data_IF_156530998511
#
_entry.id   IF_156530998511
#
_cell.length_a   1.000
_cell.length_b   1.000
_cell.length_c   1.000
_cell.angle_alpha   90.00
_cell.angle_beta   90.00
_cell.angle_gamma   90.00
#
_symmetry.space_group_name_H-M   'P 1'
#
loop_
_entity.id
_entity.type
_entity.pdbx_description
1 polymer ?
#
# COMPACT_ATOMS: atom_id res chain seq x y z
N UNK A 1 18.67 -70.86 -54.16
CA UNK A 1 16.89 -70.54 -53.46
C UNK A 1 16.69 -70.45 -52.00
N UNK A 2 16.23 -69.23 -51.17
CA UNK A 2 15.15 -68.64 -50.34
C UNK A 2 16.16 -69.25 -48.89
N UNK A 3 16.77 -67.48 -48.33
CA UNK A 3 15.92 -66.62 -47.36
C UNK A 3 15.11 -66.82 -46.28
N UNK A 4 15.71 -66.57 -45.27
CA UNK A 4 14.68 -66.51 -44.35
C UNK A 4 15.12 -67.38 -42.68
N UNK A 5 16.35 -66.83 -41.70
CA UNK A 5 16.10 -66.66 -40.47
C UNK A 5 16.90 -65.80 -39.31
N UNK A 6 17.31 -64.33 -39.55
CA UNK A 6 17.93 -63.82 -38.71
C UNK A 6 17.08 -62.64 -38.22
N UNK A 7 15.88 -63.09 -37.98
CA UNK A 7 14.82 -61.68 -37.17
C UNK A 7 14.34 -62.10 -35.73
N UNK A 8 15.21 -62.83 -35.23
CA UNK A 8 14.62 -63.50 -33.37
C UNK A 8 15.30 -63.23 -32.47
N UNK A 9 15.98 -62.52 -32.37
CA UNK A 9 17.02 -62.02 -31.06
C UNK A 9 16.82 -60.56 -31.05
N UNK A 10 16.17 -59.72 -31.73
CA UNK A 10 15.85 -57.71 -31.16
C UNK A 10 14.84 -57.62 -30.43
N UNK A 11 13.85 -58.48 -30.51
CA UNK A 11 12.44 -58.24 -29.94
C UNK A 11 12.12 -58.34 -28.45
N UNK A 12 13.25 -58.98 -27.88
CA UNK A 12 13.36 -59.63 -26.41
C UNK A 12 13.49 -58.40 -25.64
N UNK A 13 14.37 -57.19 -25.79
CA UNK A 13 14.96 -56.73 -24.70
C UNK A 13 14.45 -55.09 -24.90
N UNK A 14 13.33 -54.85 -25.40
CA UNK A 14 12.76 -53.65 -26.07
C UNK A 14 11.49 -53.72 -24.96
N UNK A 15 11.01 -54.94 -24.73
CA UNK A 15 10.15 -54.91 -24.02
C UNK A 15 9.87 -54.97 -22.49
N UNK A 16 11.17 -55.05 -21.92
CA UNK A 16 11.50 -55.36 -20.70
C UNK A 16 11.49 -53.88 -19.85
N UNK A 17 11.86 -52.97 -20.59
CA UNK A 17 12.20 -51.69 -20.43
C UNK A 17 11.55 -50.99 -20.50
N UNK A 18 10.21 -50.75 -21.42
CA UNK A 18 8.93 -50.36 -21.55
C UNK A 18 8.07 -50.29 -20.14
N UNK A 19 8.32 -51.85 -20.05
CA UNK A 19 7.27 -52.32 -18.80
C UNK A 19 7.75 -51.70 -17.39
N UNK A 20 9.15 -51.43 -17.14
CA UNK A 20 9.35 -50.90 -16.22
C UNK A 20 9.36 -49.81 -15.90
N UNK A 21 9.40 -48.67 -16.56
CA UNK A 21 9.03 -47.36 -16.63
C UNK A 21 7.48 -47.19 -16.75
N UNK A 22 6.78 -48.01 -17.31
CA UNK A 22 5.26 -47.37 -17.03
C UNK A 22 4.55 -48.10 -15.45
N UNK A 23 5.13 -49.01 -14.54
CA UNK A 23 4.79 -49.22 -13.20
C UNK A 23 4.99 -48.26 -12.48
N UNK A 24 6.48 -48.43 -12.44
CA UNK A 24 7.25 -46.80 -12.03
C UNK A 24 6.46 -45.16 -12.27
N UNK A 25 5.87 -45.01 -13.16
CA UNK A 25 4.89 -43.88 -13.33
C UNK A 25 3.47 -44.42 -12.91
N UNK A 26 2.97 -45.73 -12.88
CA UNK A 26 1.79 -45.89 -12.48
C UNK A 26 1.74 -46.25 -10.61
N UNK A 27 3.01 -46.57 -9.65
CA UNK A 27 2.72 -46.66 -8.80
C UNK A 27 2.93 -44.74 -8.37
N UNK A 28 2.95 -43.89 -8.89
CA UNK A 28 3.11 -42.23 -8.46
C UNK A 28 1.73 -41.90 -8.79
N UNK A 29 1.07 -42.74 -9.07
CA UNK A 29 -0.57 -41.94 -9.63
C UNK A 29 -0.99 -42.63 -7.90
N UNK A 30 -0.64 -43.13 -6.98
CA UNK A 30 -1.74 -43.38 -5.81
C UNK A 30 -2.18 -41.75 -5.54
N UNK A 31 -3.38 -42.01 -5.15
CA UNK A 31 -4.27 -40.80 -4.87
C UNK A 31 -4.23 -40.31 -3.64
N UNK A 32 -2.87 -39.55 -3.18
CA UNK A 32 -3.37 -38.44 -2.04
C UNK A 32 -4.68 -38.16 -1.84
N UNK A 33 -5.56 -39.18 -0.64
CA UNK A 33 -6.20 -38.36 -0.47
C UNK A 33 -6.12 -37.03 -0.23
N UNK A 34 -6.41 -35.82 -0.53
CA UNK A 34 -6.08 -34.71 0.41
C UNK A 34 -7.14 -34.22 0.78
N UNK A 35 -7.52 -34.09 2.61
CA UNK A 35 -8.39 -33.33 3.41
C UNK A 35 -9.45 -32.45 2.40
N UNK A 36 -10.50 -32.68 2.21
CA UNK A 36 -11.43 -31.53 1.96
C UNK A 36 -11.10 -30.35 2.90
N UNK A 37 -10.64 -29.64 2.50
CA UNK A 37 -10.60 -28.25 3.07
C UNK A 37 -11.69 -27.93 3.63
N UNK A 38 -11.63 -26.96 5.01
CA UNK A 38 -12.53 -26.47 5.86
C UNK A 38 -13.12 -25.21 5.21
N UNK A 39 -14.25 -24.51 5.32
CA UNK A 39 -14.93 -23.50 4.63
C UNK A 39 -14.50 -22.20 5.48
N UNK A 40 -13.07 -22.87 6.05
CA UNK A 40 -12.32 -21.50 6.58
C UNK A 40 -11.73 -20.12 5.46
N UNK A 41 -11.95 -19.20 5.87
CA UNK A 41 -11.72 -17.94 5.23
C UNK A 41 -9.74 -17.98 5.43
N UNK A 42 -9.50 -18.41 5.50
CA UNK A 42 -7.56 -18.82 6.71
C UNK A 42 -7.11 -18.79 4.83
N UNK A 43 -5.76 -18.07 5.00
CA UNK A 43 -4.62 -18.06 3.87
C UNK A 43 -3.60 -18.59 3.82
N UNK A 44 -3.33 -19.69 2.88
CA UNK A 44 -2.61 -20.30 2.24
C UNK A 44 -1.37 -19.83 1.30
N UNK A 45 0.08 -20.00 2.30
CA UNK A 45 1.33 -19.54 1.92
C UNK A 45 2.03 -20.86 0.91
N UNK A 46 2.18 -20.80 -0.30
CA UNK A 46 3.40 -21.84 -0.73
C UNK A 46 4.84 -21.65 -1.17
N UNK A 47 5.38 -21.99 -0.67
CA UNK A 47 7.14 -21.94 -0.74
C UNK A 47 7.51 -22.57 -2.69
N UNK A 48 7.91 -21.64 -3.43
CA UNK A 48 8.12 -22.32 -5.03
C UNK A 48 9.81 -23.02 -4.42
N UNK A 49 10.14 -24.17 -4.61
CA UNK A 49 11.23 -25.12 -4.19
C UNK A 49 12.45 -24.69 -5.70
N UNK A 50 11.60 -24.12 -6.51
CA UNK A 50 12.79 -23.84 -7.52
C UNK A 50 13.40 -22.50 -7.94
N UNK A 51 12.44 -21.02 -6.85
CA UNK A 51 13.13 -20.15 -6.87
C UNK A 51 13.50 -19.62 -5.05
N UNK A 52 13.49 -20.47 -4.34
CA UNK A 52 13.12 -19.94 -2.88
C UNK A 52 12.55 -18.77 -2.35
N UNK A 53 11.63 -18.20 -3.06
CA UNK A 53 10.60 -17.22 -2.83
C UNK A 53 9.06 -17.84 -2.44
N UNK A 54 8.48 -17.38 -1.34
CA UNK A 54 6.96 -17.65 -1.32
C UNK A 54 6.22 -16.94 -2.48
N UNK A 55 5.77 -17.62 -3.66
CA UNK A 55 4.99 -17.21 -4.67
C UNK A 55 3.68 -17.54 -4.61
N UNK A 56 2.88 -16.59 -4.91
CA UNK A 56 1.65 -17.11 -5.24
C UNK A 56 1.18 -17.25 -6.83
N UNK A 57 1.13 -19.13 -6.46
CA UNK A 57 0.63 -19.42 -7.62
C UNK A 57 -0.18 -19.11 -8.51
N UNK A 58 -0.58 -18.38 -9.18
CA UNK A 58 -1.42 -18.18 -10.39
C UNK A 58 -1.70 -19.22 -11.48
N UNK A 59 -2.11 -20.43 -10.24
CA UNK A 59 -3.08 -21.55 -11.23
C UNK A 59 -4.23 -21.69 -10.72
N UNK A 60 -5.40 -21.17 -11.25
CA UNK A 60 -6.98 -21.08 -11.04
C UNK A 60 -7.16 -22.37 -11.82
N UNK A 61 -6.32 -23.56 -11.78
CA UNK A 61 -6.75 -24.74 -12.35
C UNK A 61 -7.38 -25.47 -11.31
N UNK A 62 -8.01 -26.48 -11.55
CA UNK A 62 -8.73 -27.56 -10.49
C UNK A 62 -8.08 -28.54 -9.64
N UNK A 63 -7.31 -28.57 -10.40
CA UNK A 63 -6.27 -29.62 -9.51
C UNK A 63 -4.75 -29.20 -9.01
N UNK A 64 -4.73 -27.83 -8.67
CA UNK A 64 -3.51 -27.44 -7.61
C UNK A 64 -4.14 -26.23 -7.16
N UNK A 65 -4.90 -26.84 -5.86
CA UNK A 65 -5.50 -25.44 -5.06
C UNK A 65 -4.44 -24.67 -4.07
N UNK A 66 -4.04 -23.51 -4.24
CA UNK A 66 -3.43 -22.49 -3.39
C UNK A 66 -4.17 -21.62 -2.78
N UNK A 67 -5.37 -21.12 -3.27
CA UNK A 67 -6.24 -20.03 -2.49
C UNK A 67 -7.87 -20.09 -3.56
N UNK A 68 -8.86 -21.05 -2.96
CA UNK A 68 -10.21 -20.79 -3.71
C UNK A 68 -10.57 -19.58 -3.35
N UNK A 69 -10.24 -18.74 -3.01
CA UNK A 69 -10.87 -17.03 -2.87
C UNK A 69 -9.53 -16.49 -3.34
N UNK A 70 -8.68 -16.98 -3.63
CA UNK A 70 -7.44 -15.53 -4.37
C UNK A 70 -7.64 -15.32 -5.58
N UNK A 71 -9.31 -14.76 -6.36
CA UNK A 71 -9.66 -14.38 -7.02
C UNK A 71 -8.91 -12.62 -7.37
N UNK A 72 -8.17 -12.07 -7.33
CA UNK A 72 -7.63 -10.79 -7.14
C UNK A 72 -8.04 -9.95 -8.86
N UNK A 73 -8.66 -9.27 -8.94
CA UNK A 73 -9.06 -8.30 -10.14
C UNK A 73 -7.41 -7.62 -10.49
N UNK A 74 -6.43 -7.37 -9.62
CA UNK A 74 -5.42 -6.58 -9.67
C UNK A 74 -3.95 -7.74 -9.19
N UNK A 75 -2.97 -6.93 -9.60
CA UNK A 75 -1.72 -7.27 -9.27
C UNK A 75 -1.05 -6.15 -8.08
N UNK A 76 -0.69 -6.84 -6.89
CA UNK A 76 0.20 -5.36 -6.27
C UNK A 76 0.80 -4.98 -6.79
N UNK A 77 0.68 -3.46 -6.37
CA UNK A 77 1.28 -2.23 -6.70
C UNK A 77 2.65 -1.98 -6.68
N UNK A 78 3.44 -3.32 -6.62
CA UNK A 78 5.12 -3.06 -6.69
C UNK A 78 5.35 -3.15 -8.38
N UNK A 79 6.18 -2.23 -8.97
CA UNK A 79 6.68 -2.46 -10.04
C UNK A 79 7.40 -3.95 -10.60
N UNK A 80 7.18 -4.80 -10.15
CA UNK A 80 8.02 -6.51 -10.07
C UNK A 80 6.36 -6.78 -10.67
N UNK A 81 5.17 -6.22 -10.88
CA UNK A 81 4.04 -7.18 -11.43
C UNK A 81 3.62 -6.25 -12.47
N UNK A 82 4.14 -4.80 -13.03
CA UNK A 82 3.45 -3.92 -13.77
C UNK A 82 4.01 -4.96 -15.31
N UNK A 83 4.53 -6.11 -15.41
CA UNK A 83 5.05 -6.40 -16.73
C UNK A 83 3.62 -7.75 -16.65
N UNK A 84 2.79 -8.04 -15.77
CA UNK A 84 1.49 -8.74 -16.12
C UNK A 84 0.67 -8.13 -16.53
N UNK A 85 0.12 -7.83 -17.79
CA UNK A 85 -0.71 -7.16 -18.30
C UNK A 85 -2.37 -7.49 -17.65
N UNK A 86 -3.27 -6.78 -17.96
CA UNK A 86 -5.07 -6.47 -17.75
C UNK A 86 -5.16 -8.24 -17.49
N UNK A 87 -5.92 -8.47 -17.06
CA UNK A 87 -6.40 -10.06 -17.37
C UNK A 87 -7.68 -9.83 -18.69
N UNK A 88 -7.30 -10.82 -19.06
CA UNK A 88 -8.05 -11.12 -20.30
C UNK A 88 -10.19 -11.01 -19.90
N UNK A 89 -10.63 -10.16 -21.10
CA UNK A 89 -12.08 -9.61 -21.10
C UNK A 89 -12.48 -10.70 -20.25
N UNK A 90 -13.06 -11.87 -20.97
CA UNK A 90 -13.45 -13.05 -20.69
C UNK A 90 -13.09 -13.20 -19.08
N UNK A 91 -11.95 -13.38 -19.00
CA UNK A 91 -11.44 -13.26 -16.96
C UNK A 91 -12.18 -12.20 -16.29
N UNK A 92 -12.32 -10.61 -16.76
CA UNK A 92 -12.86 -9.91 -15.80
C UNK A 92 -14.22 -9.65 -15.94
N UNK A 93 -14.93 -10.43 -16.93
CA UNK A 93 -16.41 -10.72 -17.03
C UNK A 93 -16.64 -11.88 -15.93
N UNK A 94 -16.35 -12.84 -15.75
CA UNK A 94 -16.24 -14.18 -14.94
C UNK A 94 -16.53 -13.28 -13.70
N UNK A 95 -15.56 -12.79 -12.96
CA UNK A 95 -15.25 -12.30 -12.08
C UNK A 95 -15.95 -10.92 -11.36
N UNK A 96 -16.86 -10.52 -12.50
CA UNK A 96 -17.74 -9.51 -12.53
C UNK A 96 -16.17 -8.14 -11.78
N UNK A 97 -15.37 -7.85 -12.53
CA UNK A 97 -13.81 -6.72 -12.22
C UNK A 97 -14.64 -5.42 -13.09
N UNK A 98 -14.53 -4.39 -12.36
CA UNK A 98 -14.95 -3.38 -13.04
C UNK A 98 -14.17 -2.58 -12.40
N UNK A 99 -13.57 -1.47 -12.98
CA UNK A 99 -12.99 -0.04 -12.09
C UNK A 99 -14.64 0.80 -11.69
N UNK A 100 -14.04 0.58 -10.01
CA UNK A 100 -14.84 1.05 -9.15
C UNK A 100 -14.39 2.31 -8.75
N UNK A 101 -15.47 3.39 -8.08
CA UNK A 101 -15.39 4.28 -7.74
C UNK A 101 -14.46 4.18 -5.93
N UNK A 102 -13.52 4.81 -5.49
CA UNK A 102 -12.72 4.34 -3.92
C UNK A 102 -14.01 4.73 -3.11
N UNK A 103 -13.79 3.93 -2.03
CA UNK A 103 -14.88 3.58 -1.52
C UNK A 103 -13.94 4.29 0.06
N UNK A 104 -12.40 4.54 0.08
CA UNK A 104 -11.67 4.77 0.74
C UNK A 104 -10.53 5.20 -0.12
N UNK A 105 -10.19 6.89 0.51
CA UNK A 105 -9.39 7.70 0.22
C UNK A 105 -8.11 7.90 1.21
N UNK A 106 -6.58 7.75 0.83
CA UNK A 106 -5.55 8.54 1.99
C UNK A 106 -5.26 9.68 1.27
N UNK A 107 -5.84 11.15 1.87
CA UNK A 107 -5.72 12.35 1.57
C UNK A 107 -4.29 12.72 2.08
N UNK A 108 -3.51 11.99 3.33
CA UNK A 108 -2.40 12.90 3.51
C UNK A 108 -1.77 11.99 4.81
N UNK A 109 -0.91 12.49 5.63
CA UNK A 109 -0.06 13.91 4.89
C UNK A 109 1.38 13.60 4.27
N UNK A 110 1.44 14.40 2.86
CA UNK A 110 2.68 14.51 2.52
C UNK A 110 3.99 13.97 3.62
N UNK A 111 4.93 12.88 2.96
CA UNK A 111 6.14 12.79 4.08
C UNK A 111 5.40 12.28 5.60
N UNK A 112 4.62 11.89 5.98
CA UNK A 112 3.85 11.06 7.25
C UNK A 112 4.16 9.74 6.84
N UNK A 113 4.56 9.43 5.63
CA UNK A 113 4.42 7.44 5.12
C UNK A 113 3.38 6.97 4.34
N UNK A 114 2.73 8.17 3.64
CA UNK A 114 1.45 7.78 3.02
C UNK A 114 1.74 6.52 1.91
N UNK A 115 2.77 6.40 0.88
CA UNK A 115 3.21 5.85 0.47
C UNK A 115 3.77 4.03 1.16
N UNK A 116 4.48 4.17 2.10
CA UNK A 116 4.75 2.82 2.50
C UNK A 116 2.85 2.58 2.57
N UNK A 117 2.19 2.87 3.63
CA UNK A 117 0.75 2.84 3.69
C UNK A 117 0.19 2.55 2.77
N UNK A 118 0.06 2.83 1.15
CA UNK A 118 -0.59 2.61 0.32
C UNK A 118 0.27 1.67 -0.43
N UNK A 119 1.56 1.33 -0.30
CA UNK A 119 2.29 -0.06 -0.38
C UNK A 119 1.71 -1.50 0.37
N UNK A 120 1.68 -1.29 1.87
CA UNK A 120 1.17 -1.90 2.33
C UNK A 120 -0.11 -2.84 1.98
N UNK A 121 -1.38 -1.42 2.13
CA UNK A 121 -2.85 -2.01 1.81
C UNK A 121 -2.75 -2.76 0.58
N UNK A 122 -2.24 -2.48 -0.43
CA UNK A 122 -2.24 -3.07 -2.34
C UNK A 122 -1.80 -4.71 -1.96
N UNK A 123 -1.49 -4.88 -0.99
CA UNK A 123 -0.93 -6.16 -0.58
C UNK A 123 -2.61 -6.87 0.31
N UNK A 124 -3.27 -6.26 0.45
CA UNK A 124 -4.66 -6.93 1.11
C UNK A 124 -5.34 -7.11 0.29
N UNK A 125 -5.76 -8.95 0.23
CA UNK A 125 -6.42 -9.10 -0.97
C UNK A 125 -8.11 -8.41 -1.07
N UNK A 126 -8.63 -7.78 0.05
CA UNK A 126 -10.09 -7.73 -0.31
C UNK A 126 -9.42 -5.75 -0.09
N UNK A 127 -8.73 -5.18 -0.72
CA UNK A 127 -8.59 -3.64 -1.17
C UNK A 127 -8.41 -3.85 -2.52
N UNK A 128 -8.66 -2.81 -3.33
CA UNK A 128 -7.53 -2.04 -4.81
C UNK A 128 -7.48 -0.84 -4.87
N UNK A 129 -5.87 -1.21 -4.51
CA UNK A 129 -5.32 -0.09 -4.45
C UNK A 129 -4.67 0.72 -5.85
N UNK A 130 -5.49 2.30 -5.90
CA UNK A 130 -4.99 2.55 -7.35
C UNK A 130 -3.51 2.92 -7.83
N UNK A 131 -3.39 2.74 -8.91
CA UNK A 131 -1.77 2.64 -9.42
C UNK A 131 -0.90 3.70 -8.89
N UNK A 132 -1.63 4.87 -9.21
CA UNK A 132 -1.08 6.33 -8.98
C UNK A 132 -1.57 7.25 -8.26
N UNK A 133 -1.10 8.62 -7.65
CA UNK A 133 -2.01 9.25 -7.32
C UNK A 133 -2.82 10.17 -8.47
N UNK A 134 -3.96 10.31 -8.38
CA UNK A 134 -5.30 10.51 -9.43
C UNK A 134 -4.95 12.27 -9.25
N UNK A 135 -4.78 13.02 -8.25
CA UNK A 135 -4.67 14.29 -8.42
C UNK A 135 -6.28 14.95 -8.66
N UNK A 136 -7.42 14.26 -8.79
CA UNK A 136 -8.16 14.60 -9.63
C UNK A 136 -9.22 15.78 -8.26
N UNK A 137 -8.95 15.24 -7.20
CA UNK A 137 -9.89 16.38 -6.09
C UNK A 137 -9.11 18.18 -5.89
N UNK A 138 -8.32 18.15 -6.23
CA UNK A 138 -7.72 19.52 -6.28
C UNK A 138 -6.94 19.34 -7.15
N UNK A 139 -7.06 18.95 -8.22
CA UNK A 139 -6.61 19.43 -9.79
C UNK A 139 -8.09 20.15 -10.83
N UNK A 140 -8.51 21.19 -10.80
CA UNK A 140 -10.00 21.75 -11.74
C UNK A 140 -10.37 21.02 -13.32
N UNK A 141 -8.34 21.07 -13.77
CA UNK A 141 -8.77 20.48 -14.63
C UNK A 141 -9.13 18.68 -14.90
N UNK A 142 -8.69 18.11 -14.00
CA UNK A 142 -9.32 16.57 -13.77
C UNK A 142 -10.40 16.12 -13.39
N UNK A 143 -10.95 17.58 -12.16
CA UNK A 143 -12.55 17.91 -11.75
C UNK A 143 -13.45 18.13 -12.83
N UNK A 144 -12.95 18.66 -13.64
CA UNK A 144 -13.93 19.86 -14.87
C UNK A 144 -14.27 17.81 -16.07
N UNK A 145 -13.36 17.43 -16.03
CA UNK A 145 -13.58 15.58 -16.96
C UNK A 145 -14.88 14.94 -16.17
N UNK A 146 -15.27 15.09 -14.66
CA UNK A 146 -16.19 14.51 -14.16
C UNK A 146 -16.17 13.04 -13.96
N UNK A 147 -16.76 12.42 -13.09
CA UNK A 147 -16.50 11.00 -12.28
C UNK A 147 -16.37 9.78 -12.92
N UNK A 148 -16.58 9.80 -14.71
CA UNK A 148 -16.20 8.81 -15.55
C UNK A 148 -14.76 9.06 -15.29
N UNK A 149 -13.96 10.08 -15.52
CA UNK A 149 -12.47 9.89 -15.87
C UNK A 149 -12.03 9.43 -14.62
N UNK A 150 -12.28 9.91 -12.97
CA UNK A 150 -11.98 9.88 -12.16
C UNK A 150 -12.50 7.73 -11.75
N UNK A 151 -13.08 7.35 -12.54
CA UNK A 151 -13.59 6.25 -12.04
C UNK A 151 -11.94 5.37 -13.27
N UNK A 152 -12.22 5.81 -14.08
CA UNK A 152 -11.13 5.37 -15.13
C UNK A 152 -9.56 4.94 -14.71
N UNK A 153 -9.13 6.44 -13.14
CA UNK A 153 -7.81 5.64 -13.18
C UNK A 153 -8.06 4.89 -12.00
N UNK A 154 -8.89 4.27 -11.59
CA UNK A 154 -9.15 3.33 -10.85
C UNK A 154 -8.68 1.55 -11.54
N UNK A 155 -8.12 0.90 -10.41
CA UNK A 155 -7.73 -0.14 -11.00
C UNK A 155 -9.49 -1.48 -11.06
N UNK A 156 -9.48 -2.51 -11.85
CA UNK A 156 -10.32 -3.44 -11.76
C UNK A 156 -10.70 -3.69 -10.19
N UNK A 157 -11.46 -3.94 -10.05
CA UNK A 157 -11.51 -4.50 -8.72
C UNK A 157 -13.22 -5.54 -8.55
N UNK A 158 -13.02 -6.93 -7.93
CA UNK A 158 -13.67 -7.45 -7.11
C UNK A 158 -15.39 -6.85 -6.96
N UNK A 159 -16.87 -7.11 -6.66
CA UNK A 159 -17.74 -6.37 -5.64
C UNK A 159 -17.29 -6.14 -5.06
N UNK A 160 -16.36 -7.63 -3.97
CA UNK A 160 -15.92 -7.97 -2.59
C UNK A 160 -14.93 -6.56 -1.94
N UNK A 161 -14.08 -6.25 -2.80
CA UNK A 161 -12.78 -5.40 -2.78
C UNK A 161 -13.14 -4.00 -2.41
N UNK A 162 -12.28 -3.75 -1.77
CA UNK A 162 -12.48 -2.14 -1.40
C UNK A 162 -11.39 -0.87 -2.44
N UNK A 163 -12.01 -0.74 -3.22
CA UNK A 163 -11.48 0.56 -4.32
C UNK A 163 -11.04 1.61 -3.53
N UNK A 164 -9.47 1.79 -3.37
CA UNK A 164 -8.82 2.51 -1.90
C UNK A 164 -7.90 3.57 -3.09
N UNK A 165 -7.92 5.07 -3.42
CA UNK A 165 -6.96 6.05 -3.99
C UNK A 165 -5.93 6.78 -3.08
N UNK A 166 -5.05 7.40 -3.55
CA UNK A 166 -4.31 7.91 -2.30
C UNK A 166 -3.50 9.36 -3.05
N UNK A 167 -3.78 10.35 -2.36
CA UNK A 167 -3.12 11.81 -2.29
C UNK A 167 -2.90 12.44 -1.83
N UNK A 168 -1.52 12.50 -1.38
CA UNK A 168 -1.24 13.43 -0.19
C UNK A 168 -1.74 14.80 0.15
N UNK A 169 -1.75 15.20 -1.07
CA UNK A 169 -1.96 16.63 -0.65
C UNK A 169 -3.54 17.13 -0.76
N UNK A 170 -4.23 15.89 -0.61
CA UNK A 170 -5.77 16.74 -0.29
C UNK A 170 -6.21 17.22 1.20
N UNK A 171 -5.45 16.65 1.95
CA UNK A 171 -5.53 17.79 3.27
C UNK A 171 -5.82 18.92 3.68
N UNK A 172 -4.87 18.97 2.68
CA UNK A 172 -4.91 20.75 2.72
C UNK A 172 -5.28 21.64 1.35
N UNK A 173 -5.67 21.07 0.37
CA UNK A 173 -6.61 21.60 -0.77
C UNK A 173 -7.74 22.28 -0.30
N UNK A 174 -8.14 23.10 -0.83
CA UNK A 174 -9.25 23.81 -0.86
C UNK A 174 -10.38 23.39 -1.62
N UNK A 175 -11.75 23.42 -0.50
CA UNK A 175 -12.48 22.85 -1.26
C UNK A 175 -12.60 20.72 -1.47
N UNK A 176 -11.86 20.58 -1.49
CA UNK A 176 -11.42 19.40 -1.42
C UNK A 176 -12.27 18.71 -0.74
N UNK A 177 -12.99 18.73 0.79
CA UNK A 177 -13.91 17.48 1.32
C UNK A 177 -15.35 17.51 0.78
N UNK A 178 -15.37 19.35 0.97
CA UNK A 178 -16.96 19.50 0.23
C UNK A 178 -17.00 18.81 -1.54
N UNK A 179 -16.32 18.42 -2.29
CA UNK A 179 -16.46 17.92 -3.54
C UNK A 179 -16.32 16.76 -3.36
N UNK A 180 -15.60 16.27 -2.29
CA UNK A 180 -15.44 14.45 -2.47
C UNK A 180 -16.96 14.27 -1.64
N UNK A 181 -17.69 14.58 -0.61
CA UNK A 181 -18.90 14.44 0.29
C UNK A 181 -19.72 14.49 -1.11
N UNK A 182 -19.60 15.29 -1.47
CA UNK A 182 -21.00 15.73 -2.47
C UNK A 182 -21.34 14.67 -3.22
N UNK A 183 -19.89 13.96 -3.75
CA UNK A 183 -20.17 13.24 -5.04
C UNK A 183 -19.80 11.61 -4.67
N UNK A 184 -19.52 11.68 -2.99
CA UNK A 184 -18.75 10.32 -3.03
C UNK A 184 -19.40 10.16 -1.32
N UNK A 185 -21.11 10.12 -1.09
CA UNK A 185 -21.28 9.98 0.30
C UNK A 185 -21.06 9.10 1.23
N UNK A 186 -21.05 8.14 0.72
CA UNK A 186 -20.10 7.16 1.91
C UNK A 186 -19.02 6.36 1.76
N UNK A 187 -17.81 7.39 1.13
CA UNK A 187 -16.68 7.26 1.53
C UNK A 187 -15.90 7.31 3.34
N UNK A 188 -15.02 6.66 2.99
CA UNK A 188 -14.07 6.83 3.97
C UNK A 188 -12.51 7.38 4.18
N UNK A 189 -12.48 8.34 4.82
CA UNK A 189 -11.43 9.09 5.08
C UNK A 189 -10.14 8.29 5.83
N UNK A 190 -8.98 7.92 4.93
CA UNK A 190 -7.68 7.63 5.92
C UNK A 190 -6.89 8.70 6.00
N UNK A 191 -5.90 9.67 6.82
CA UNK A 191 -4.98 10.50 7.33
C UNK A 191 -4.28 9.95 8.26
N UNK A 192 -2.77 9.82 7.65
CA UNK A 192 -1.68 9.24 8.41
C UNK A 192 -0.95 10.61 8.51
N UNK A 193 -0.98 10.75 9.69
CA UNK A 193 0.18 12.08 10.07
C UNK A 193 1.42 11.32 10.84
N UNK A 194 2.15 12.53 11.08
CA UNK A 194 4.00 12.26 11.42
C UNK A 194 4.03 13.38 12.68
N UNK A 195 4.64 12.87 13.73
CA UNK A 195 5.64 14.33 13.88
C UNK A 195 5.62 15.94 13.03
N UNK A 196 5.05 16.56 13.81
CA UNK A 196 5.01 18.26 12.84
C UNK A 196 6.40 18.68 12.29
N UNK A 197 7.12 18.28 13.41
CA UNK A 197 8.51 19.03 13.00
C UNK A 197 9.32 17.79 12.14
N UNK A 198 9.19 16.53 12.57
CA UNK A 198 10.09 15.21 11.98
C UNK A 198 8.95 15.59 10.36
N UNK A 199 7.81 16.10 9.64
CA UNK A 199 7.55 16.23 8.72
C UNK A 199 7.86 17.27 8.71
N UNK A 200 7.88 18.29 8.80
CA UNK A 200 8.43 19.67 7.91
C UNK A 200 10.07 19.15 7.54
N UNK A 201 11.24 18.78 8.62
CA UNK A 201 12.28 18.23 7.95
C UNK A 201 12.20 17.65 6.83
N UNK A 202 11.09 16.44 7.07
CA UNK A 202 11.37 15.66 5.51
C UNK A 202 10.59 15.97 4.09
N UNK A 203 10.24 17.01 4.44
CA UNK A 203 9.59 18.06 3.66
C UNK A 203 10.71 18.71 2.67
N UNK A 204 11.46 19.57 3.97
CA UNK A 204 12.35 20.70 2.86
C UNK A 204 13.24 19.49 2.61
N UNK A 205 13.93 18.25 2.96
CA UNK A 205 15.30 17.63 2.79
C UNK A 205 14.03 16.86 1.30
N UNK A 206 12.91 16.55 1.00
CA UNK A 206 12.55 16.02 -0.48
C UNK A 206 12.56 16.97 -1.31
N UNK A 207 12.32 18.47 -0.31
CA UNK A 207 12.46 19.77 -1.89
C UNK A 207 13.74 19.87 -2.38
N UNK A 208 14.85 19.77 -1.30
CA UNK A 208 16.18 20.32 -1.61
C UNK A 208 16.88 19.43 -2.26
N UNK A 209 16.58 18.21 -2.58
CA UNK A 209 17.12 16.84 -3.01
C UNK A 209 16.62 16.69 -4.42
N UNK A 210 15.28 17.47 -4.98
CA UNK A 210 14.83 17.73 -6.50
C UNK A 210 15.13 18.95 -7.15
N UNK A 211 14.85 20.01 -6.46
CA UNK A 211 15.31 20.95 -6.90
C UNK A 211 16.20 21.35 -7.89
N UNK A 212 16.29 22.58 -8.29
CA UNK A 212 17.36 22.81 -9.24
C UNK A 212 17.51 24.23 -9.19
N UNK A 213 16.65 24.84 -8.32
CA UNK A 213 16.69 26.26 -7.96
C UNK A 213 17.72 26.99 -6.99
N UNK A 214 18.76 27.43 -7.32
CA UNK A 214 19.92 28.58 -6.91
C UNK A 214 19.28 28.85 -5.74
N UNK A 215 18.34 29.93 -5.53
CA UNK A 215 17.15 30.49 -4.56
C UNK A 215 17.11 29.62 -3.18
N UNK A 216 16.76 28.25 -3.06
CA UNK A 216 16.27 27.99 -2.60
C UNK A 216 17.36 27.66 -1.15
N UNK A 217 16.99 27.52 0.00
CA UNK A 217 17.06 27.93 0.98
C UNK A 217 18.38 26.92 1.38
N UNK A 218 19.71 27.73 1.84
CA UNK A 218 20.87 26.16 1.98
C UNK A 218 20.37 25.15 3.31
N UNK A 219 19.96 25.67 4.00
CA UNK A 219 19.48 24.82 5.47
C UNK A 219 18.23 24.74 5.48
N UNK A 220 17.32 24.21 6.28
CA UNK A 220 16.15 24.20 6.74
C UNK A 220 15.95 24.86 7.80
N UNK A 221 16.83 25.66 9.02
CA UNK A 221 16.70 26.41 9.33
C UNK A 221 16.09 28.07 8.65
N UNK A 222 16.77 28.45 7.62
CA UNK A 222 16.63 29.47 7.08
C UNK A 222 15.31 29.73 6.25
N UNK A 223 14.87 28.08 5.94
CA UNK A 223 13.41 27.97 5.78
C UNK A 223 12.50 27.71 6.44
N UNK A 224 12.74 27.98 7.79
CA UNK A 224 11.56 27.63 8.84
C UNK A 224 11.93 28.92 9.77
N UNK A 225 12.89 29.62 9.73
CA UNK A 225 13.21 30.96 10.72
C UNK A 225 13.35 32.23 9.99
N UNK A 226 13.12 33.28 10.62
CA UNK A 226 13.05 34.53 9.94
C UNK A 226 14.59 35.11 10.43
N UNK A 227 15.30 36.46 9.83
CA UNK A 227 16.64 36.97 10.02
C UNK A 227 16.78 37.02 11.45
N UNK A 228 15.62 37.79 11.86
CA UNK A 228 15.31 38.18 13.14
C UNK A 228 15.45 36.98 14.38
N UNK A 229 15.31 35.94 13.91
CA UNK A 229 15.25 34.51 14.59
C UNK A 229 13.62 34.04 15.63
N UNK A 230 13.10 34.54 14.67
CA UNK A 230 11.33 34.15 15.19
C UNK A 230 11.20 33.10 13.83
N UNK A 231 10.37 32.29 13.71
CA UNK A 231 8.88 31.12 13.20
C UNK A 231 8.90 31.74 12.09
N UNK A 232 9.16 31.44 10.74
CA UNK A 232 8.67 32.04 9.61
C UNK A 232 7.49 31.12 9.51
N UNK A 233 6.49 31.74 9.99
CA UNK A 233 4.71 31.13 9.81
C UNK A 233 4.49 31.65 8.57
N UNK A 234 4.76 31.54 7.20
CA UNK A 234 4.88 31.94 6.38
C UNK A 234 5.51 30.51 5.55
N UNK A 235 6.35 30.13 6.42
CA UNK A 235 7.05 28.84 5.41
C UNK A 235 5.87 27.53 5.35
N UNK A 236 5.82 27.48 4.16
CA UNK A 236 4.40 25.91 3.61
C UNK A 236 5.14 24.53 4.37
N UNK A 237 6.31 25.18 4.45
CA UNK A 237 7.12 23.47 5.67
C UNK A 237 6.13 23.06 6.75
N UNK A 238 5.94 24.85 7.78
CA UNK A 238 5.24 24.43 8.68
C UNK A 238 4.05 25.04 8.54
N UNK A 239 3.07 25.58 7.46
CA UNK A 239 1.91 25.87 7.17
C UNK A 239 1.53 24.60 6.80
N UNK A 240 1.73 23.11 6.25
CA UNK A 240 1.55 22.07 5.56
C UNK A 240 1.33 21.21 7.03
N UNK A 241 2.60 21.46 8.38
CA UNK A 241 2.37 20.59 9.42
C UNK A 241 1.80 21.45 10.08
N UNK A 242 0.58 22.13 10.64
CA UNK A 242 -0.22 22.65 11.27
C UNK A 242 -1.88 22.29 10.94
N UNK A 243 -1.77 20.75 11.18
CA UNK A 243 -2.69 19.87 11.20
C UNK A 243 -3.92 19.86 11.32
N UNK A 244 -3.78 20.43 12.50
CA UNK A 244 -5.74 20.72 13.19
C UNK A 244 -6.34 21.85 12.22
N UNK A 245 -5.84 23.14 11.39
CA UNK A 245 -5.94 23.97 10.89
C UNK A 245 -6.85 22.96 9.35
N UNK A 246 -6.45 22.20 8.88
CA UNK A 246 -6.68 21.37 8.28
C UNK A 246 -7.75 19.74 8.39
N UNK A 247 -7.96 19.36 9.39
CA UNK A 247 -8.31 18.28 10.18
C UNK A 247 -9.73 19.25 10.63
N UNK A 248 -9.99 20.25 11.08
CA UNK A 248 -10.70 20.71 11.32
C UNK A 248 -11.90 21.12 10.21
N UNK A 249 -11.14 21.13 8.57
CA UNK A 249 -11.66 21.25 7.90
C UNK A 249 -12.52 19.87 7.34
N UNK A 250 -11.72 19.10 7.60
CA UNK A 250 -12.14 17.67 7.23
C UNK A 250 -13.32 17.27 8.16
N UNK A 251 -13.36 17.41 9.19
CA UNK A 251 -14.38 17.43 10.22
C UNK A 251 -15.71 17.68 10.15
N UNK A 252 -15.86 18.72 9.35
CA UNK A 252 -17.05 19.80 9.07
C UNK A 252 -18.10 19.07 7.83
N UNK A 253 -17.42 18.24 7.31
CA UNK A 253 -18.00 17.48 6.27
C UNK A 253 -18.21 16.20 6.60
N UNK A 254 -17.42 15.58 7.37
CA UNK A 254 -17.02 13.98 7.65
C UNK A 254 -17.35 13.54 8.74
N UNK A 255 -18.72 13.03 8.90
CA UNK A 255 -19.14 12.74 10.43
C UNK A 255 -17.89 11.73 11.34
N UNK A 256 -18.25 12.03 12.30
CA UNK A 256 -17.43 10.71 13.22
C UNK A 256 -17.34 9.39 12.39
N UNK A 257 -15.92 8.67 12.98
CA UNK A 257 -16.14 7.13 12.07
C UNK A 257 -16.28 7.10 10.39
N UNK A 258 -16.45 8.30 9.31
CA UNK A 258 -16.05 8.44 8.17
C UNK A 258 -14.42 8.75 8.10
N UNK A 259 -13.65 9.40 9.48
CA UNK A 259 -12.30 9.97 9.38
C UNK A 259 -11.11 8.87 10.38
N UNK A 260 -10.45 8.43 9.83
CA UNK A 260 -9.51 7.65 10.24
C UNK A 260 -7.91 8.32 10.57
N UNK A 261 -7.90 9.32 11.50
CA UNK A 261 -6.43 9.35 12.02
C UNK A 261 -5.48 8.12 12.48
N UNK A 262 -4.72 7.94 11.61
CA UNK A 262 -3.43 7.12 11.74
C UNK A 262 -2.16 7.59 12.29
N UNK A 263 -1.58 7.50 13.50
CA UNK A 263 -0.50 7.75 13.73
C UNK A 263 1.00 7.56 13.28
N UNK A 264 2.21 8.08 12.21
CA UNK A 264 2.87 7.88 11.46
C UNK A 264 3.91 7.42 12.07
N UNK A 265 4.20 8.08 13.31
CA UNK A 265 5.25 7.71 14.17
C UNK A 265 5.33 5.68 14.95
N UNK A 266 4.27 5.72 15.42
CA UNK A 266 4.05 4.12 15.58
C UNK A 266 3.97 2.92 14.37
N UNK A 267 3.69 3.92 13.55
CA UNK A 267 3.62 3.05 11.96
C UNK A 267 4.77 2.75 11.36
N UNK A 268 5.47 3.70 11.73
CA UNK A 268 6.84 3.76 11.38
C UNK A 268 7.60 2.90 12.12
N UNK A 269 7.65 2.35 13.69
CA UNK A 269 8.19 1.69 14.22
C UNK A 269 7.85 0.17 14.05
N UNK A 270 6.34 -0.37 14.21
CA UNK A 270 5.53 -1.31 13.92
C UNK A 270 4.45 -0.97 13.36
N UNK A 271 4.22 -1.50 11.94
CA UNK A 271 2.82 -1.25 11.05
C UNK A 271 1.97 -1.79 11.34
N UNK A 272 2.18 -2.99 11.98
CA UNK A 272 0.82 -4.35 12.06
C UNK A 272 -0.26 -3.61 13.26
N UNK A 273 0.04 -2.99 14.10
CA UNK A 273 -1.00 -2.37 14.81
C UNK A 273 -2.08 -1.28 13.69
N UNK A 274 -1.49 -0.52 13.56
CA UNK A 274 -2.12 0.19 12.58
C UNK A 274 -2.52 0.00 11.14
N UNK A 275 -2.10 -0.76 10.62
CA UNK A 275 -2.34 -1.75 10.03
C UNK A 275 -4.09 -2.64 9.45
N UNK A 276 -3.92 -3.25 11.39
CA UNK A 276 -4.99 -3.95 11.51
C UNK A 276 -6.36 -2.84 12.13
N UNK A 277 -5.96 -1.75 12.39
CA UNK A 277 -7.20 -1.07 13.02
C UNK A 277 -7.89 -0.39 11.88
N UNK A 278 -6.82 -0.09 10.44
CA UNK A 278 -7.44 -0.13 9.63
C UNK A 278 -8.53 -0.75 8.52
N UNK A 279 -8.10 -2.18 8.63
CA UNK A 279 -8.83 -3.51 8.60
C UNK A 279 -10.12 -3.34 9.57
N UNK A 280 -10.15 -3.19 10.45
CA UNK A 280 -11.33 -3.17 11.42
C UNK A 280 -12.13 -1.63 10.63
N UNK A 281 -11.70 -0.55 10.49
CA UNK A 281 -12.30 0.91 10.02
C UNK A 281 -12.28 0.06 8.71
N UNK A 282 -12.01 0.02 7.60
CA UNK A 282 -12.36 -0.59 6.62
C UNK A 282 -13.55 -1.47 6.41
N UNK A 283 -14.00 -2.75 7.95
CA UNK A 283 -14.30 -3.36 7.71
C UNK A 283 -14.25 -4.63 6.25
N UNK A 284 -13.21 -4.99 6.74
CA UNK A 284 -12.55 -5.97 5.59
C UNK A 284 -12.08 -7.55 6.50
N UNK A 285 -11.62 -8.25 6.14
CA UNK A 285 -11.01 -9.31 6.89
C UNK A 285 -9.31 -9.09 7.30
N UNK A 286 -9.01 -9.51 8.52
CA UNK A 286 -7.99 -9.53 8.71
C UNK A 286 -6.74 -10.24 7.96
N UNK A 287 -5.98 -9.52 8.08
CA UNK A 287 -4.37 -10.22 6.88
C UNK A 287 -3.43 -9.56 7.60
N UNK A 288 -3.31 -8.44 7.82
CA UNK A 288 -1.53 -8.26 8.53
C UNK A 288 -1.18 -8.54 9.68
N UNK A 289 -0.37 -10.11 9.97
CA UNK A 289 0.50 -10.41 11.02
C UNK A 289 1.58 -9.92 11.01
N UNK A 290 2.23 -10.29 12.39
CA UNK A 290 3.49 -9.82 12.54
C UNK A 290 4.76 -10.89 11.44
N UNK A 291 4.31 -11.91 11.24
CA UNK A 291 4.73 -13.08 10.42
C UNK A 291 5.11 -12.56 9.40
N UNK A 292 4.27 -11.75 8.18
CA UNK A 292 4.41 -11.40 7.39
C UNK A 292 5.05 -10.24 7.03
N UNK A 293 5.96 -9.66 8.14
CA UNK A 293 6.81 -8.27 8.21
C UNK A 293 7.99 -8.92 8.69
N UNK A 294 9.12 -8.56 7.96
CA UNK A 294 10.30 -8.54 8.25
C UNK A 294 10.95 -6.77 7.87
N UNK A 295 12.06 -6.28 9.06
CA UNK A 295 12.70 -5.18 9.45
C UNK A 295 14.01 -5.26 8.29
N UNK A 296 14.37 -4.46 7.56
CA UNK A 296 15.51 -4.24 6.98
C UNK A 296 16.58 -4.33 7.97
N UNK A 297 17.53 -4.68 8.06
CA UNK A 297 18.58 -4.46 9.04
C UNK A 297 19.54 -2.84 8.45
N UNK A 298 19.95 -2.87 7.15
CA UNK A 298 20.40 -2.12 6.46
C UNK A 298 19.89 -0.36 6.34
N UNK A 299 18.48 -1.12 5.60
CA UNK A 299 17.37 0.75 5.44
C UNK A 299 16.70 0.90 6.68
N UNK A 300 16.18 -0.17 7.86
CA UNK A 300 15.70 0.39 9.24
C UNK A 300 13.86 0.34 8.84
N UNK A 301 13.88 0.15 7.38
CA UNK A 301 12.32 -0.21 7.08
C UNK A 301 12.00 -1.36 7.03
N UNK A 302 10.23 -1.49 7.42
CA UNK A 302 9.60 -2.69 6.88
C UNK A 302 9.34 -3.30 5.54
N UNK A 303 9.89 -4.23 5.46
CA UNK A 303 9.47 -5.22 4.07
C UNK A 303 8.26 -6.67 4.28
N UNK A 304 7.41 -6.41 3.37
CA UNK A 304 6.62 -7.29 3.25
C UNK A 304 7.44 -8.74 3.06
N UNK A 305 6.83 -10.00 3.28
CA UNK A 305 7.86 -11.01 2.89
C UNK A 305 7.02 -12.13 2.26
N UNK A 306 5.11 -11.69 2.39
CA UNK A 306 3.96 -12.50 1.90
C UNK A 306 3.57 -11.43 1.27
N UNK A 307 2.45 -12.00 0.51
CA UNK A 307 3.08 -12.78 -0.85
C UNK A 307 4.63 -12.98 -1.61
N UNK A 308 4.77 -11.16 -1.67
CA UNK A 308 5.51 -11.35 -2.03
C UNK A 308 6.86 -10.48 -1.19
N UNK A 309 8.46 -10.68 -1.52
CA UNK A 309 8.94 -9.99 -0.85
C UNK A 309 9.46 -8.59 -1.50
N UNK A 310 8.99 -7.43 -0.78
CA UNK A 310 8.52 -5.74 -1.11
C UNK A 310 8.97 -4.88 0.31
N UNK A 311 10.22 -4.20 -0.44
CA UNK A 311 10.61 -3.19 0.56
C UNK A 311 9.92 -2.02 0.58
N UNK A 312 9.66 -1.20 1.35
CA UNK A 312 9.54 0.48 0.89
C UNK A 312 10.80 0.93 2.20
N UNK A 313 10.99 2.35 1.34
CA UNK A 313 11.31 2.74 -0.15
C UNK A 313 11.90 1.21 -1.12
N UNK A 314 11.39 0.83 -2.29
CA UNK A 314 12.24 0.28 -3.19
C UNK A 314 13.39 0.61 -3.67
N UNK A 315 14.05 1.92 -3.74
CA UNK A 315 15.03 2.06 -5.02
C UNK A 315 16.53 2.97 -4.19
N UNK A 316 16.27 3.33 -3.15
CA UNK A 316 17.40 4.16 -2.43
C UNK A 316 16.92 4.02 -1.16
N UNK A 317 18.10 4.05 -0.06
CA UNK A 317 17.78 4.74 1.00
C UNK A 317 17.62 6.02 1.36
N UNK A 318 16.51 6.16 1.75
CA UNK A 318 15.84 7.51 2.81
C UNK A 318 17.21 8.39 3.06
N UNK A 319 18.11 9.48 2.10
CA UNK A 319 19.09 10.43 2.58
C UNK A 319 18.69 10.77 3.96
N UNK A 320 19.84 11.16 4.57
CA UNK A 320 19.46 11.24 5.92
C UNK A 320 19.12 12.92 5.98
N UNK A 321 18.39 13.06 6.88
CA UNK A 321 17.91 14.60 7.34
C UNK A 321 18.93 15.53 7.56
N UNK A 322 18.64 16.34 7.14
CA UNK A 322 19.62 17.49 7.47
C UNK A 322 19.52 17.40 9.02
N UNK A 323 20.63 18.10 9.86
CA UNK A 323 20.91 18.31 11.20
C UNK A 323 20.63 19.49 11.41
N UNK A 324 19.48 19.44 12.22
CA UNK A 324 18.95 20.84 13.08
C UNK A 324 19.36 21.47 13.96
N UNK A 325 19.76 22.11 14.95
CA UNK A 325 19.76 22.82 15.66
C UNK A 325 18.90 22.88 16.90
N UNK A 326 19.37 22.36 18.11
CA UNK A 326 18.15 21.47 19.23
C UNK A 326 17.83 23.00 19.65
N UNK A 327 18.24 24.51 19.27
CA UNK A 327 17.62 25.45 19.56
C UNK A 327 16.31 25.70 18.74
N UNK A 328 16.21 25.62 17.51
CA UNK A 328 15.55 25.94 16.24
C UNK A 328 14.39 24.43 16.55
N UNK A 329 14.63 23.55 16.76
CA UNK A 329 14.35 22.00 17.20
C UNK A 329 13.02 22.67 18.40
N UNK A 330 13.34 23.42 19.75
CA UNK A 330 12.93 23.38 20.51
C UNK A 330 11.81 24.42 20.43
N UNK A 331 12.62 25.36 19.75
CA UNK A 331 11.19 26.62 18.88
C UNK A 331 10.64 26.07 18.20
N UNK A 332 10.46 24.97 17.60
CA UNK A 332 9.18 24.92 16.57
C UNK A 332 8.33 23.64 17.11
N UNK A 333 8.76 22.84 18.40
CA UNK A 333 8.16 21.84 19.42
C UNK A 333 7.07 23.18 19.94
N UNK A 334 7.90 24.37 20.39
CA UNK A 334 6.69 25.01 20.70
C UNK A 334 5.92 25.84 20.35
N UNK A 335 6.17 26.32 19.14
CA UNK A 335 5.33 26.84 17.91
C UNK A 335 4.24 25.48 17.63
N UNK A 336 4.37 24.38 17.84
CA UNK A 336 3.55 23.63 16.99
C UNK A 336 2.47 22.98 18.40
N UNK A 337 3.00 23.06 19.39
CA UNK A 337 2.51 22.54 21.21
C UNK A 337 1.04 23.24 21.12
N UNK A 338 0.50 24.50 20.45
CA UNK A 338 -0.85 24.62 21.16
C UNK A 338 -1.65 24.45 19.70
N UNK A 339 -1.26 23.83 18.47
CA UNK A 339 -2.08 23.11 17.25
C UNK A 339 -2.06 21.54 17.53
N UNK A 340 -0.97 21.33 18.39
CA UNK A 340 -1.19 19.43 18.39
C UNK A 340 -2.26 19.86 19.37
N UNK A 341 -2.18 20.47 20.62
CA UNK A 341 -3.60 20.25 21.67
C UNK A 341 -4.91 20.54 21.23
N UNK A 342 -5.08 21.69 19.80
CA UNK A 342 -6.20 22.03 18.88
C UNK A 342 -6.81 20.48 18.29
N UNK A 343 -5.91 19.89 17.47
CA UNK A 343 -5.72 18.67 16.84
C UNK A 343 -5.92 17.16 17.70
N UNK A 344 -5.28 17.37 19.02
CA UNK A 344 -6.09 16.55 20.16
C UNK A 344 -7.52 16.38 20.35
N UNK A 345 -7.89 17.38 21.02
CA UNK A 345 -9.10 17.84 20.93
C UNK A 345 -10.40 17.66 20.03
N UNK A 346 -9.81 18.02 18.60
CA UNK A 346 -10.61 17.89 17.25
C UNK A 346 -10.46 16.17 17.20
N UNK A 347 -9.94 15.55 17.09
CA UNK A 347 -10.23 14.34 16.86
C UNK A 347 -10.70 12.81 18.12
N UNK A 348 -10.72 13.47 19.30
CA UNK A 348 -11.59 12.97 20.34
C UNK A 348 -10.60 12.43 21.08
N UNK A 349 -9.74 12.52 21.57
CA UNK A 349 -8.82 12.05 21.90
C UNK A 349 -8.00 10.46 20.76
N UNK A 350 -7.26 10.77 19.95
CA UNK A 350 -6.27 9.76 19.32
C UNK A 350 -4.99 9.90 20.07
N UNK A 351 -4.45 8.96 20.40
CA UNK A 351 -3.00 8.90 20.95
C UNK A 351 -2.00 9.29 20.43
N UNK A 352 -1.77 10.26 19.69
CA UNK A 352 -0.60 10.42 18.56
C UNK A 352 0.62 10.59 19.92
N UNK A 353 1.70 10.04 19.99
CA UNK A 353 2.58 10.10 20.48
C UNK A 353 3.60 11.57 20.67
N UNK A 354 3.56 12.23 19.89
CA UNK A 354 3.83 13.75 19.86
C UNK A 354 2.87 14.78 20.03
N UNK A 355 1.88 14.26 20.89
CA UNK A 355 0.66 15.60 21.31
C UNK A 355 1.18 16.03 22.52
N UNK A 356 2.16 15.16 23.32
CA UNK A 356 3.03 15.47 24.55
C UNK A 356 4.15 16.39 24.65
N UNK A 357 4.39 16.51 23.34
CA UNK A 357 6.28 17.24 23.33
C UNK A 357 5.47 18.62 23.59
#
# INVERSE_FOLDING_TARGET
MSFRSKALWAFGVSYLVSTAILMVYLMYTATVNLPSLPDDRSIYWWRDASYGRYILRHTCNETDVVCDTCCYCYTPASHIMADFGDLSEATLTERHCEKRLPQAIIIGAMKSGTYALRTYLSYHPDIAMAYDEPWFWNKPEEFEQGLERYRKMMHYSTPRQVTIEKTPDYYHGEGVPERIIQNLPDVKILMIMKDPVKRAISHYNFERLRTQDFYFPATFEEAVMTADGYVNVHSEYLIQSAYSVFVKRWLRHFPPGRFLAIDGDPFQRDPVPQLQRIEKYLGIRPFFTKDIFVKNSTSGFWCLTKPIYSCVPQSRPHPPHPKVSDSVLMTLYRYFRPLNKQLAKLLEEPSFEWFSY
#
